data_IF_836635337797
#
_entry.id   IF_836635337797
#
_cell.length_a   1.000
_cell.length_b   1.000
_cell.length_c   1.000
_cell.angle_alpha   90.00
_cell.angle_beta   90.00
_cell.angle_gamma   90.00
#
_symmetry.space_group_name_H-M   'P 1'
#
loop_
_entity.id
_entity.type
_entity.pdbx_description
1 polymer ?
#
# COMPACT_ATOMS: atom_id res chain seq x y z
N UNK A 1 8.40 -6.34 8.58
CA UNK A 1 9.33 -7.13 7.32
C UNK A 1 10.58 -6.50 8.15
N UNK A 2 11.39 -7.23 8.06
CA UNK A 2 13.05 -7.39 8.14
C UNK A 2 13.68 -6.30 6.69
N UNK A 3 13.97 -5.00 6.68
CA UNK A 3 14.40 -4.78 5.44
C UNK A 3 16.46 -5.35 5.89
N UNK A 4 16.95 -5.49 4.41
CA UNK A 4 18.41 -4.73 4.37
C UNK A 4 18.87 -3.87 3.50
N UNK A 5 20.14 -3.29 3.92
CA UNK A 5 20.50 -2.43 3.18
C UNK A 5 22.02 -2.51 3.28
N UNK A 6 22.29 -3.26 2.09
CA UNK A 6 23.87 -3.54 1.64
C UNK A 6 24.86 -2.68 1.80
N UNK A 7 24.33 -1.52 1.27
CA UNK A 7 25.20 -0.19 1.18
C UNK A 7 25.50 0.24 2.50
N UNK A 8 24.80 0.24 3.72
CA UNK A 8 24.85 0.70 4.89
C UNK A 8 25.92 -1.00 5.69
N UNK A 9 26.02 -1.93 5.37
CA UNK A 9 26.53 -3.21 5.84
C UNK A 9 28.20 -3.09 6.11
N UNK A 10 28.66 -3.33 6.94
CA UNK A 10 30.09 -3.61 7.27
C UNK A 10 30.84 -4.71 6.78
N UNK A 11 31.81 -4.16 6.08
CA UNK A 11 32.82 -5.44 5.69
C UNK A 11 33.01 -6.24 6.49
N UNK A 12 33.25 -7.79 6.79
CA UNK A 12 33.37 -8.45 7.80
C UNK A 12 33.16 -8.30 8.74
N UNK A 13 32.22 -8.03 8.51
CA UNK A 13 30.95 -7.89 10.04
C UNK A 13 29.99 -9.24 10.15
N UNK A 14 30.09 -9.76 11.33
CA UNK A 14 29.04 -10.79 12.09
C UNK A 14 28.42 -10.77 12.63
N UNK A 15 27.76 -9.68 13.30
CA UNK A 15 27.14 -9.32 14.11
C UNK A 15 25.65 -10.23 14.02
N UNK A 16 24.88 -9.69 13.39
CA UNK A 16 23.69 -10.28 12.82
C UNK A 16 23.58 -11.78 12.70
N UNK A 17 24.20 -12.28 12.44
CA UNK A 17 24.75 -13.89 12.09
C UNK A 17 25.10 -14.29 13.62
N UNK A 18 25.68 -13.87 14.92
CA UNK A 18 26.31 -14.46 15.56
C UNK A 18 24.87 -14.41 17.03
N UNK A 19 23.87 -13.17 16.36
CA UNK A 19 22.82 -13.04 17.35
C UNK A 19 21.43 -13.84 16.77
N UNK A 20 21.41 -14.23 15.36
CA UNK A 20 20.58 -15.30 14.99
C UNK A 20 21.01 -16.02 13.92
N UNK A 21 22.06 -16.87 13.96
CA UNK A 21 22.89 -17.52 13.35
C UNK A 21 21.83 -18.80 12.40
N UNK A 22 20.61 -19.32 12.91
CA UNK A 22 19.33 -19.88 12.53
C UNK A 22 18.26 -19.26 11.15
N UNK A 23 18.71 -17.58 11.17
CA UNK A 23 17.70 -16.61 10.32
C UNK A 23 18.69 -16.16 9.66
N UNK A 24 19.99 -15.81 9.67
CA UNK A 24 21.22 -14.73 8.83
C UNK A 24 22.05 -15.94 8.64
N UNK A 25 22.20 -16.09 7.51
CA UNK A 25 23.46 -16.90 6.71
C UNK A 25 24.43 -15.96 6.06
N UNK A 26 25.53 -15.48 6.17
CA UNK A 26 26.50 -14.63 4.98
C UNK A 26 27.53 -15.63 4.01
N UNK A 27 27.32 -15.42 3.29
CA UNK A 27 27.77 -15.88 1.78
C UNK A 27 28.84 -14.72 0.58
N UNK A 28 29.54 -15.77 -0.02
CA UNK A 28 30.18 -14.51 -1.03
C UNK A 28 29.78 -13.72 -1.59
N UNK A 29 28.06 -13.71 -2.08
CA UNK A 29 27.22 -13.08 -2.53
C UNK A 29 26.30 -12.02 -1.64
N UNK A 30 27.03 -12.14 -0.39
CA UNK A 30 26.20 -11.08 0.84
C UNK A 30 24.93 -11.80 1.92
N UNK A 31 24.43 -10.96 2.48
CA UNK A 31 23.69 -11.71 3.53
C UNK A 31 22.36 -12.66 2.58
N UNK A 32 21.99 -13.71 3.62
CA UNK A 32 20.94 -14.29 3.14
C UNK A 32 19.77 -14.12 4.53
N UNK A 33 18.90 -13.75 4.74
CA UNK A 33 17.94 -13.82 5.49
C UNK A 33 16.58 -14.56 4.73
N UNK A 34 16.59 -15.62 6.28
CA UNK A 34 15.65 -16.88 6.15
C UNK A 34 14.14 -16.33 7.20
N UNK A 35 13.59 -15.60 6.31
CA UNK A 35 12.38 -15.03 6.79
C UNK A 35 11.60 -15.83 7.46
N UNK A 36 11.50 -17.14 6.64
CA UNK A 36 10.25 -17.86 7.70
C UNK A 36 10.35 -18.41 9.05
N UNK A 37 11.67 -18.33 9.44
CA UNK A 37 12.26 -18.00 10.78
C UNK A 37 12.08 -16.92 11.45
N UNK A 38 11.83 -16.13 11.13
CA UNK A 38 12.04 -14.40 11.70
C UNK A 38 10.36 -14.79 13.17
N UNK A 39 10.98 -14.22 13.93
CA UNK A 39 10.25 -13.70 14.93
C UNK A 39 10.41 -12.65 15.59
N UNK A 40 9.44 -12.23 16.70
CA UNK A 40 9.44 -10.68 17.21
C UNK A 40 10.44 -10.81 18.03
N UNK A 41 11.12 -11.79 18.96
CA UNK A 41 12.34 -11.32 19.53
C UNK A 41 13.56 -11.12 18.91
N UNK A 42 13.80 -12.09 17.63
CA UNK A 42 14.87 -12.22 16.66
C UNK A 42 15.15 -10.98 15.95
N UNK A 43 13.64 -10.49 15.41
CA UNK A 43 13.55 -8.95 15.02
C UNK A 43 14.32 -8.00 15.61
N UNK A 44 13.56 -7.74 17.03
CA UNK A 44 14.16 -6.86 17.72
C UNK A 44 15.72 -6.80 17.84
N UNK A 45 16.34 -7.92 18.37
CA UNK A 45 17.47 -8.61 18.52
C UNK A 45 18.36 -7.92 17.37
N UNK A 46 18.19 -8.47 15.87
CA UNK A 46 18.65 -7.94 15.15
C UNK A 46 18.71 -6.84 14.54
N UNK A 47 17.87 -5.65 14.81
CA UNK A 47 17.87 -4.47 14.46
C UNK A 47 18.72 -3.59 15.21
N UNK A 48 18.54 -4.15 16.69
CA UNK A 48 19.44 -3.52 17.96
C UNK A 48 20.87 -3.84 17.95
N UNK A 49 21.44 -5.48 17.21
CA UNK A 49 22.76 -5.41 16.79
C UNK A 49 24.15 -5.01 15.53
N UNK A 50 23.01 -4.14 14.83
CA UNK A 50 23.29 -3.69 13.93
C UNK A 50 23.44 -2.31 13.58
N UNK A 51 25.36 -1.52 14.09
CA UNK A 51 25.71 -0.37 14.35
C UNK A 51 25.28 0.46 13.15
N UNK A 52 25.04 0.03 11.68
CA UNK A 52 24.81 1.06 10.58
C UNK A 52 23.73 1.26 10.46
N UNK A 53 22.76 0.53 10.75
CA UNK A 53 21.36 0.17 11.13
C UNK A 53 21.24 -0.50 9.43
N UNK A 54 21.80 -1.13 8.56
CA UNK A 54 21.55 -1.85 7.70
C UNK A 54 20.34 -3.05 7.53
N UNK A 55 20.13 -3.45 9.00
CA UNK A 55 18.92 -4.10 9.35
C UNK A 55 18.07 -3.01 9.94
N UNK A 56 16.41 -2.99 9.36
CA UNK A 56 15.76 -2.15 9.89
C UNK A 56 14.71 -3.00 9.73
N UNK A 57 13.63 -2.69 10.94
CA UNK A 57 12.21 -3.08 10.49
C UNK A 57 10.89 -2.54 9.74
N UNK A 58 10.46 -2.64 8.71
CA UNK A 58 9.59 -2.18 8.20
C UNK A 58 8.09 -2.03 8.91
N UNK A 59 7.83 -0.90 9.29
CA UNK A 59 6.76 -0.86 9.78
C UNK A 59 6.31 -1.05 11.18
N UNK A 60 5.98 0.25 12.01
CA UNK A 60 5.58 0.17 12.97
C UNK A 60 4.30 0.13 14.11
N UNK A 61 4.53 -0.44 15.03
CA UNK A 61 3.15 -1.09 15.80
C UNK A 61 2.66 0.36 16.58
N UNK A 62 1.40 0.70 16.06
CA UNK A 62 0.98 2.20 16.90
C UNK A 62 -0.49 2.07 16.76
N UNK A 63 -0.66 2.59 18.28
CA UNK A 63 -2.39 2.65 18.44
C UNK A 63 -3.29 3.76 17.75
N UNK A 64 -4.19 3.77 17.16
CA UNK A 64 -5.47 4.48 16.98
C UNK A 64 -5.33 6.03 17.56
N UNK A 65 -4.93 6.16 18.93
CA UNK A 65 -5.27 7.34 19.44
C UNK A 65 -3.83 8.05 19.14
N UNK A 66 -2.79 7.16 18.82
CA UNK A 66 -0.99 7.44 18.66
C UNK A 66 -0.78 8.10 17.27
N UNK A 67 -1.45 7.95 16.34
CA UNK A 67 -1.69 7.93 14.68
C UNK A 67 -2.91 9.06 14.86
N UNK A 68 -3.90 9.37 15.21
CA UNK A 68 -4.42 10.63 15.59
C UNK A 68 -3.97 12.10 16.34
N UNK A 69 -3.00 11.37 17.28
CA UNK A 69 -2.57 12.32 17.84
C UNK A 69 -1.69 13.13 16.87
N UNK A 70 -1.07 12.46 15.57
CA UNK A 70 -0.16 13.13 14.68
C UNK A 70 -1.20 13.91 13.73
N UNK A 71 -2.36 12.96 13.09
CA UNK A 71 -3.41 13.70 12.43
C UNK A 71 -3.51 14.92 12.72
N UNK A 72 -4.23 14.87 14.18
CA UNK A 72 -5.13 16.30 14.57
C UNK A 72 -3.81 17.33 15.00
N UNK A 73 -2.34 17.12 14.91
CA UNK A 73 -1.54 18.16 14.67
C UNK A 73 -1.42 19.19 13.39
N UNK A 74 -2.04 18.35 12.17
CA UNK A 74 -2.22 19.35 11.14
C UNK A 74 -3.28 19.76 11.00
N UNK A 75 -4.52 19.51 11.51
CA UNK A 75 -5.85 19.94 11.44
C UNK A 75 -6.05 21.33 10.99
N UNK A 76 -5.32 22.46 11.49
CA UNK A 76 -5.57 24.13 11.15
C UNK A 76 -5.08 23.90 9.79
N UNK A 77 -4.55 22.87 9.06
CA UNK A 77 -4.06 23.20 8.04
C UNK A 77 -5.10 22.11 6.40
N UNK A 78 -5.68 21.65 7.50
CA UNK A 78 -6.86 20.80 6.54
C UNK A 78 -8.51 21.94 6.80
N UNK A 79 -7.92 22.23 7.90
CA UNK A 79 -9.89 23.40 7.88
C UNK A 79 -9.02 24.30 6.89
N UNK A 80 -8.20 25.17 6.42
CA UNK A 80 -7.95 26.02 5.65
C UNK A 80 -7.90 25.76 3.86
N UNK A 81 -7.44 24.71 4.21
CA UNK A 81 -7.13 24.02 2.64
C UNK A 81 -8.31 22.80 1.84
N UNK A 82 -9.52 22.44 2.72
CA UNK A 82 -10.30 21.74 2.78
C UNK A 82 -9.68 20.27 2.50
N UNK A 83 -8.47 19.85 2.81
CA UNK A 83 -7.90 18.41 2.88
C UNK A 83 -7.93 18.00 3.87
N UNK A 84 -7.05 16.73 4.26
CA UNK A 84 -7.67 15.80 5.30
C UNK A 84 -6.92 14.52 5.11
N UNK A 85 -6.95 13.18 5.70
CA UNK A 85 -6.19 12.58 5.87
C UNK A 85 -6.27 11.22 5.03
N UNK A 86 -5.51 11.04 4.37
CA UNK A 86 -5.26 9.85 3.14
C UNK A 86 -4.43 8.29 3.74
N UNK A 87 -5.35 7.10 4.09
CA UNK A 87 -4.80 6.04 3.89
C UNK A 87 -4.27 5.36 2.84
N UNK A 88 -3.41 4.88 2.94
CA UNK A 88 -2.02 4.66 1.64
C UNK A 88 -1.34 3.45 2.06
N UNK A 89 -0.45 3.04 1.43
CA UNK A 89 0.97 2.29 1.31
C UNK A 89 0.49 0.76 0.55
N UNK A 90 0.72 0.07 1.37
CA UNK A 90 0.08 -1.40 1.28
C UNK A 90 -1.09 -1.08 0.66
N UNK A 91 -2.15 -2.40 0.77
CA UNK A 91 -3.47 -2.32 0.54
C UNK A 91 -4.52 -2.20 1.82
N UNK A 92 -4.57 -0.80 2.47
CA UNK A 92 -5.44 -0.21 3.41
C UNK A 92 -6.32 -1.33 4.26
N UNK A 93 -7.01 -1.91 3.13
CA UNK A 93 -8.19 -2.95 3.59
C UNK A 93 -7.94 -4.33 3.77
N UNK A 94 -6.48 -4.50 3.76
CA UNK A 94 -5.91 -5.78 4.43
C UNK A 94 -5.58 -6.10 6.02
N UNK A 95 -5.82 -4.55 6.88
CA UNK A 95 -6.15 -4.75 7.98
C UNK A 95 -7.69 -3.74 8.25
N UNK A 96 -8.95 -4.30 8.03
CA UNK A 96 -10.40 -3.46 7.63
C UNK A 96 -10.26 -2.69 8.87
N UNK A 97 -10.42 -3.32 9.86
CA UNK A 97 -10.81 -2.87 11.56
C UNK A 97 -9.71 -1.64 11.85
N UNK A 98 -8.43 -1.91 11.88
CA UNK A 98 -7.90 -0.31 11.72
C UNK A 98 -8.12 0.60 10.85
N UNK A 99 -8.35 0.35 9.18
CA UNK A 99 -8.97 1.38 8.05
C UNK A 99 -10.00 1.98 9.02
N UNK A 100 -11.24 1.19 9.53
CA UNK A 100 -12.10 1.88 9.88
C UNK A 100 -12.21 2.69 10.90
N UNK A 101 -11.35 2.46 11.62
CA UNK A 101 -11.22 2.94 12.76
C UNK A 101 -10.99 4.46 12.97
N UNK A 102 -9.39 4.43 12.03
CA UNK A 102 -8.33 5.32 11.38
C UNK A 102 -10.14 6.80 11.04
N UNK A 103 -10.42 5.97 9.87
CA UNK A 103 -11.45 6.79 9.24
C UNK A 103 -12.27 7.68 9.67
N UNK A 104 -13.29 6.70 10.76
CA UNK A 104 -14.29 7.29 12.08
C UNK A 104 -13.69 8.42 12.65
N UNK A 105 -12.50 7.85 13.04
CA UNK A 105 -12.08 8.73 14.46
C UNK A 105 -11.26 10.34 13.35
N UNK A 106 -11.11 10.19 12.14
CA UNK A 106 -10.79 11.25 11.22
C UNK A 106 -12.36 12.39 10.84
N UNK A 107 -13.20 11.68 10.64
CA UNK A 107 -14.13 11.85 9.97
C UNK A 107 -14.99 12.25 11.20
N UNK A 108 -15.34 11.91 12.56
CA UNK A 108 -15.92 12.47 13.93
C UNK A 108 -14.99 13.88 14.45
N UNK A 109 -13.49 13.83 13.73
CA UNK A 109 -12.62 15.52 14.06
C UNK A 109 -13.41 16.45 12.93
N UNK A 110 -14.10 16.26 12.20
CA UNK A 110 -14.72 16.48 11.10
C UNK A 110 -13.18 16.65 9.91
N UNK A 111 -12.08 15.60 9.70
CA UNK A 111 -11.19 16.19 8.43
C UNK A 111 -11.56 15.16 7.29
N UNK A 112 -11.54 15.71 6.19
CA UNK A 112 -11.69 15.10 5.00
C UNK A 112 -10.56 13.78 4.97
N UNK A 113 -11.49 12.93 4.76
CA UNK A 113 -10.67 11.26 4.49
C UNK A 113 -11.19 11.01 2.98
N UNK A 114 -9.81 10.04 2.61
CA UNK A 114 -9.47 10.06 1.57
C UNK A 114 -8.67 8.50 1.23
N UNK A 115 -9.18 7.21 0.84
CA UNK A 115 -8.32 6.43 0.43
C UNK A 115 -7.77 5.83 -0.76
N UNK A 116 -6.14 5.67 -0.85
CA UNK A 116 -5.76 4.86 -2.11
C UNK A 116 -5.93 3.33 -1.96
N UNK A 117 -6.55 2.75 -3.11
CA UNK A 117 -6.54 1.49 -2.79
C UNK A 117 -6.79 1.02 -3.84
N UNK A 118 -6.16 -0.84 -4.09
CA UNK A 118 -6.07 -1.26 -5.29
C UNK A 118 -7.52 -2.18 -5.55
N UNK A 119 -8.70 -1.89 -4.30
CA UNK A 119 -9.47 -2.76 -4.39
C UNK A 119 -9.73 -4.17 -4.65
N UNK A 120 -8.58 -5.03 -4.48
CA UNK A 120 -8.74 -6.62 -4.66
C UNK A 120 -8.61 -7.29 -3.22
N UNK A 121 -9.57 -6.43 -2.51
CA UNK A 121 -10.30 -6.97 -1.32
C UNK A 121 -11.60 -7.79 -1.23
N UNK A 122 -12.14 -8.40 -0.26
CA UNK A 122 -13.34 -8.73 -0.19
C UNK A 122 -13.88 -7.68 0.14
N UNK A 123 -15.20 -7.81 -0.69
CA UNK A 123 -16.11 -6.47 -0.47
C UNK A 123 -16.35 -5.72 1.28
N UNK A 124 -16.82 -6.56 2.34
CA UNK A 124 -17.10 -7.21 3.75
C UNK A 124 -15.88 -6.01 4.58
N UNK A 125 -14.58 -6.23 3.61
CA UNK A 125 -14.00 -5.67 4.50
C UNK A 125 -13.84 -3.97 3.94
N UNK A 126 -14.29 -3.30 2.86
CA UNK A 126 -14.48 -1.97 2.28
C UNK A 126 -15.80 -1.45 3.46
N UNK A 127 -16.89 -2.17 2.89
CA UNK A 127 -18.70 -1.86 3.56
C UNK A 127 -18.37 -0.83 4.51
N UNK A 128 -18.14 -1.33 5.61
CA UNK A 128 -17.71 -1.11 7.12
C UNK A 128 -17.21 0.04 7.00
N UNK A 129 -16.63 0.57 6.43
CA UNK A 129 -15.80 1.98 6.15
C UNK A 129 -16.14 2.90 5.40
N UNK A 130 -17.63 2.59 4.51
CA UNK A 130 -18.14 3.33 3.63
C UNK A 130 -18.51 4.75 4.26
N UNK A 131 -19.07 4.85 5.48
CA UNK A 131 -20.07 6.07 6.25
C UNK A 131 -18.75 7.37 6.64
N UNK A 132 -17.61 6.59 6.53
CA UNK A 132 -16.38 7.69 6.91
C UNK A 132 -15.24 7.84 6.17
N UNK A 133 -15.63 7.96 4.58
CA UNK A 133 -14.71 7.98 3.53
C UNK A 133 -15.37 9.24 2.82
N UNK A 134 -15.04 10.07 2.18
CA UNK A 134 -15.31 10.78 1.48
C UNK A 134 -14.94 10.88 0.31
N UNK A 135 -13.75 10.59 0.12
CA UNK A 135 -12.95 10.19 -1.46
C UNK A 135 -12.39 8.98 -1.44
N UNK A 136 -12.55 8.03 -2.66
CA UNK A 136 -11.52 7.20 -2.92
C UNK A 136 -11.09 7.42 -4.09
N UNK A 137 -9.69 7.02 -4.43
CA UNK A 137 -8.52 6.76 -5.50
C UNK A 137 -8.36 5.96 -5.36
N UNK A 138 -8.72 5.15 -6.75
CA UNK A 138 -9.24 3.85 -6.88
C UNK A 138 -7.92 3.46 -7.89
N UNK A 139 -7.26 2.21 -8.20
CA UNK A 139 -6.58 1.58 -8.56
C UNK A 139 -6.86 0.52 -10.13
N UNK A 140 -7.01 1.21 -11.23
CA UNK A 140 -7.93 0.58 -11.83
C UNK A 140 -6.57 0.17 -12.92
N UNK A 141 -6.05 -0.64 -13.08
CA UNK A 141 -4.81 -1.53 -14.02
C UNK A 141 -4.99 -1.85 -15.21
N UNK A 142 -6.42 -3.16 -15.53
CA UNK A 142 -6.93 -3.64 -16.64
C UNK A 142 -8.25 -3.73 -16.24
N UNK A 143 -9.07 -3.88 -17.46
CA UNK A 143 -10.63 -4.91 -17.27
C UNK A 143 -10.37 -6.37 -18.25
N UNK A 144 -9.53 -6.64 -18.80
CA UNK A 144 -9.39 -7.61 -19.70
C UNK A 144 -8.93 -8.49 -18.11
N UNK A 145 -9.75 -9.64 -17.96
CA UNK A 145 -9.82 -10.41 -16.61
C UNK A 145 -8.12 -11.28 -17.41
N UNK A 146 -8.20 -11.85 -18.41
CA UNK A 146 -6.28 -12.84 -18.50
C UNK A 146 -5.45 -12.03 -18.57
N UNK A 147 -5.59 -10.90 -19.05
CA UNK A 147 -4.07 -9.37 -19.07
C UNK A 147 -3.91 -9.05 -17.36
N UNK A 148 -5.22 -9.04 -16.90
CA UNK A 148 -4.94 -8.58 -15.30
C UNK A 148 -4.05 -9.84 -14.70
N UNK A 149 -5.06 -11.08 -14.85
CA UNK A 149 -4.21 -12.02 -14.08
C UNK A 149 -2.88 -12.34 -14.49
N UNK A 150 -2.62 -12.24 -15.89
CA UNK A 150 -0.85 -12.64 -15.97
C UNK A 150 -0.18 -12.03 -15.29
N UNK A 151 -0.21 -10.15 -15.07
CA UNK A 151 0.22 -9.20 -14.74
C UNK A 151 0.49 -9.04 -13.10
N UNK A 152 -0.67 -9.52 -12.18
CA UNK A 152 -0.61 -9.12 -11.23
C UNK A 152 -0.83 -9.98 -10.51
N UNK A 153 -1.21 -11.38 -10.86
CA UNK A 153 -1.92 -12.74 -10.23
C UNK A 153 -3.38 -12.72 -9.84
N UNK A 154 -4.05 -11.77 -9.40
CA UNK A 154 -5.06 -10.99 -8.90
C UNK A 154 -6.20 -11.22 -9.91
N UNK A 155 -7.50 -11.08 -9.60
CA UNK A 155 -8.71 -11.15 -10.19
C UNK A 155 -9.12 -9.28 -10.56
N UNK A 156 -8.80 -9.53 -11.87
CA UNK A 156 -9.67 -8.08 -12.49
C UNK A 156 -11.44 -8.14 -11.96
N UNK A 157 -12.06 -9.13 -12.12
CA UNK A 157 -13.46 -9.22 -11.59
C UNK A 157 -13.96 -8.60 -10.44
N UNK A 158 -13.21 -8.90 -9.30
CA UNK A 158 -12.85 -8.64 -7.95
C UNK A 158 -13.35 -7.02 -7.70
N UNK A 159 -12.23 -6.54 -8.26
CA UNK A 159 -11.79 -4.97 -8.66
C UNK A 159 -12.78 -4.34 -9.11
N UNK A 160 -13.15 -4.64 -10.59
CA UNK A 160 -14.21 -4.13 -11.31
C UNK A 160 -15.83 -4.41 -10.75
N UNK A 161 -16.11 -5.05 -9.35
CA UNK A 161 -17.20 -5.86 -9.03
C UNK A 161 -16.68 -4.39 -7.95
N UNK A 162 -15.88 -4.27 -7.16
CA UNK A 162 -15.98 -3.32 -5.92
C UNK A 162 -16.20 -2.33 -6.42
N UNK A 163 -15.62 -1.39 -7.27
CA UNK A 163 -15.63 -0.14 -8.05
C UNK A 163 -17.31 0.12 -8.50
N UNK A 164 -18.27 -1.14 -9.15
CA UNK A 164 -19.57 -0.91 -9.10
C UNK A 164 -20.06 -0.62 -8.21
N UNK A 165 -19.98 -1.31 -7.17
CA UNK A 165 -20.40 -1.10 -5.93
C UNK A 165 -20.07 -0.14 -5.15
N UNK A 166 -18.76 0.78 -5.09
CA UNK A 166 -18.69 2.21 -5.02
C UNK A 166 -19.59 2.98 -6.01
N UNK A 167 -19.51 3.21 -6.76
CA UNK A 167 -20.86 4.05 -7.89
C UNK A 167 -21.92 3.84 -7.47
N UNK A 168 -22.19 2.44 -7.30
CA UNK A 168 -23.86 2.05 -6.86
C UNK A 168 -24.40 3.05 -5.71
N UNK A 169 -23.02 2.99 -4.47
CA UNK A 169 -22.88 3.64 -3.23
C UNK A 169 -23.15 5.43 -3.09
N UNK A 170 -22.95 6.10 -4.69
CA UNK A 170 -23.20 7.29 -4.70
C UNK A 170 -21.40 7.95 -4.28
N UNK A 171 -20.29 6.91 -3.74
CA UNK A 171 -18.98 7.58 -3.25
C UNK A 171 -18.19 8.26 -4.48
N UNK A 172 -17.88 9.30 -3.74
CA UNK A 172 -16.64 10.04 -4.34
C UNK A 172 -15.69 9.12 -4.74
N UNK A 173 -15.24 9.09 -6.22
CA UNK A 173 -14.54 8.07 -7.55
C UNK A 173 -13.78 8.91 -8.15
N UNK A 174 -12.21 8.66 -8.14
CA UNK A 174 -11.40 8.86 -8.77
C UNK A 174 -10.86 8.25 -9.34
N UNK A 175 -10.59 7.36 -10.48
CA UNK A 175 -10.38 6.42 -10.61
C UNK A 175 -8.21 6.70 -10.93
N UNK A 176 -7.28 5.60 -10.72
CA UNK A 176 -6.27 5.97 -10.94
C UNK A 176 -5.38 4.97 -11.93
N UNK A 177 -4.70 5.43 -13.55
CA UNK A 177 -4.58 4.16 -14.15
C UNK A 177 -2.72 4.06 -13.88
N UNK A 178 -1.76 3.08 -13.31
CA UNK A 178 -0.79 3.40 -13.42
C UNK A 178 -0.35 2.99 -15.09
N UNK A 179 0.37 3.51 -15.98
CA UNK A 179 0.78 3.10 -17.21
C UNK A 179 1.92 2.20 -16.94
N UNK A 180 1.41 1.20 -17.22
CA UNK A 180 2.87 0.28 -17.21
C UNK A 180 3.24 -0.20 -19.09
N UNK A 181 4.12 0.19 -19.63
CA UNK A 181 4.92 -0.05 -20.75
C UNK A 181 4.15 -1.92 -21.33
N UNK A 182 3.73 -2.09 -21.71
CA UNK A 182 3.23 -3.25 -22.06
C UNK A 182 2.54 -4.14 -21.37
N UNK A 183 1.65 -3.43 -20.81
CA UNK A 183 0.51 -4.15 -19.82
C UNK A 183 -0.67 -2.94 -20.17
N UNK A 184 -0.77 -1.81 -20.32
CA UNK A 184 -2.30 -1.10 -19.96
C UNK A 184 -1.39 0.30 -20.55
N UNK A 185 -0.50 0.61 -21.16
CA UNK A 185 -0.23 2.15 -21.58
C UNK A 185 0.37 1.76 -23.06
N UNK A 186 -1.13 0.80 -24.19
CA UNK A 186 -0.92 0.77 -25.18
C UNK A 186 -2.75 1.80 -25.36
N UNK A 187 -2.85 2.04 -26.99
CA UNK A 187 -4.36 2.96 -27.20
C UNK A 187 -5.69 2.04 -26.88
N UNK A 188 -5.45 0.36 -27.40
CA UNK A 188 -6.97 -0.29 -26.82
C UNK A 188 -6.97 -0.52 -25.37
N UNK A 189 -6.16 -0.55 -24.28
CA UNK A 189 -6.04 -0.57 -22.99
C UNK A 189 -6.71 0.71 -21.90
N UNK A 190 -6.25 1.74 -22.85
CA UNK A 190 -6.77 3.05 -22.37
C UNK A 190 -7.61 3.07 -22.75
N UNK A 191 -8.26 2.87 -23.44
CA UNK A 191 -9.82 3.12 -24.22
C UNK A 191 -10.66 2.21 -23.44
N UNK A 192 -10.41 1.04 -23.20
CA UNK A 192 -11.58 -0.03 -23.02
C UNK A 192 -11.41 0.46 -21.00
N UNK A 193 -10.70 0.99 -20.44
CA UNK A 193 -10.39 1.49 -18.46
C UNK A 193 -11.35 2.64 -18.77
N UNK A 194 -11.01 3.45 -19.73
CA UNK A 194 -12.13 4.74 -20.07
C UNK A 194 -13.20 4.18 -20.19
N UNK A 195 -13.84 3.72 -21.49
CA UNK A 195 -14.92 3.50 -21.45
C UNK A 195 -15.96 2.79 -20.19
N UNK A 196 -15.00 1.32 -19.77
CA UNK A 196 -15.15 1.30 -18.19
C UNK A 196 -16.03 1.97 -16.98
N UNK A 197 -14.63 3.09 -16.91
CA UNK A 197 -15.08 3.87 -15.63
C UNK A 197 -16.24 5.22 -16.39
N UNK A 198 -16.48 5.49 -17.56
CA UNK A 198 -17.52 6.34 -18.19
C UNK A 198 -18.98 6.11 -18.05
N UNK A 199 -18.75 4.25 -18.85
CA UNK A 199 -20.30 3.87 -19.21
C UNK A 199 -20.44 3.18 -17.98
N UNK A 200 -20.01 2.31 -17.19
CA UNK A 200 -20.17 1.62 -15.99
C UNK A 200 -20.21 1.82 -14.63
N UNK A 201 -19.41 3.00 -14.51
CA UNK A 201 -19.29 3.76 -12.65
C UNK A 201 -19.99 5.05 -13.04
N UNK A 202 -20.06 5.57 -14.22
CA UNK A 202 -20.29 7.36 -14.36
C UNK A 202 -19.25 7.77 -14.19
N UNK A 203 -17.76 7.36 -13.74
CA UNK A 203 -17.00 8.43 -13.23
C UNK A 203 -16.10 8.69 -14.66
N UNK A 204 -15.82 10.42 -14.35
CA UNK A 204 -15.32 10.81 -15.54
C UNK A 204 -13.67 11.81 -14.88
N UNK A 205 -13.47 11.49 -13.45
CA UNK A 205 -11.88 11.77 -13.33
C UNK A 205 -11.24 11.15 -13.24
N UNK A 206 -10.56 10.65 -13.85
CA UNK A 206 -9.32 10.01 -14.31
C UNK A 206 -7.78 9.98 -14.50
N UNK A 207 -7.03 9.75 -13.39
CA UNK A 207 -5.39 10.02 -13.31
C UNK A 207 -4.83 9.48 -13.99
N UNK A 208 -3.97 9.45 -14.74
CA UNK A 208 -3.09 8.50 -15.47
C UNK A 208 -1.82 9.23 -14.80
N UNK A 209 -0.97 8.06 -14.10
CA UNK A 209 0.41 8.00 -13.34
C UNK A 209 1.26 7.56 -14.31
N UNK A 210 2.41 7.91 -14.94
CA UNK A 210 3.44 7.56 -15.66
C UNK A 210 4.01 6.42 -14.73
N UNK A 211 4.55 5.71 -15.70
CA UNK A 211 5.25 4.54 -15.30
C UNK A 211 6.56 5.33 -14.29
N UNK A 212 6.89 4.76 -12.88
CA UNK A 212 8.33 4.97 -12.59
C UNK A 212 9.13 3.87 -11.81
N UNK A 213 10.36 4.10 -11.62
CA UNK A 213 11.23 2.72 -10.90
C UNK A 213 11.68 3.04 -9.27
N UNK A 214 10.45 4.14 -8.43
CA UNK A 214 10.73 4.34 -7.13
C UNK A 214 10.63 3.28 -6.43
N UNK A 215 9.74 2.34 -6.47
CA UNK A 215 9.35 1.53 -5.80
C UNK A 215 10.54 0.19 -5.97
N UNK A 216 11.62 0.16 -6.62
CA UNK A 216 12.42 -0.72 -6.83
C UNK A 216 13.20 -1.09 -5.88
N UNK A 217 13.39 0.36 -5.38
CA UNK A 217 14.37 -0.04 -3.90
C UNK A 217 13.46 -0.78 -2.76
N UNK A 218 12.79 -0.98 -2.53
CA UNK A 218 11.69 -2.10 -1.44
C UNK A 218 12.04 -3.54 -1.80
N UNK A 219 12.28 -3.88 -3.32
CA UNK A 219 12.44 -4.88 -3.62
C UNK A 219 14.07 -4.95 -3.02
N UNK A 220 14.81 -4.81 -3.87
CA UNK A 220 16.06 -4.77 -3.37
C UNK A 220 16.45 -5.09 -1.90
N UNK A 221 15.68 -4.28 -0.96
CA UNK A 221 16.02 -4.39 0.36
C UNK A 221 15.33 -5.11 0.98
N UNK A 222 14.13 -5.99 0.31
CA UNK A 222 13.79 -7.35 0.67
C UNK A 222 14.63 -8.48 0.54
N UNK A 223 15.59 -8.11 -0.66
CA UNK A 223 15.85 -9.22 -1.36
C UNK A 223 15.68 -9.98 -2.48
N UNK A 224 14.62 -9.49 -2.92
CA UNK A 224 14.22 -9.80 -4.31
C UNK A 224 14.45 -9.00 -5.69
#
# INVERSE_FOLDING_TARGET
DLLFDARLCLEGCNLCQQVAPDVIDRTLNGLVIHREKLDDTCLDALTHCCPTQALTVCGEEKQVEEIMSTVLRDKPFYDRSGGGMTLSGGEPFMNPDLARQLFQASHEQGIHTAVETCLHVPWHYIEPSLPYIDLFLADLKHVDGAVFKQWTDGSAKRVLDNLKRLAAAGKPLTIRVPLIPGFNADEASITAITNFAADELNVHDIHFLPYHTLGMNKYTLLGQ
#
